data_IF_440838808295
#
_entry.id   IF_440838808295
#
_cell.length_a   1.000
_cell.length_b   1.000
_cell.length_c   1.000
_cell.angle_alpha   90.00
_cell.angle_beta   90.00
_cell.angle_gamma   90.00
#
_symmetry.space_group_name_H-M   'P 1'
#
loop_
_entity.id
_entity.type
_entity.pdbx_description
1 polymer ?
#
# COMPACT_ATOMS: atom_id res chain seq x y z
N UNK A 1 -16.38 7.72 10.27
CA UNK A 1 -17.51 7.22 11.23
C UNK A 1 -18.85 6.08 10.42
N UNK A 2 -17.96 5.63 9.41
CA UNK A 2 -19.39 4.85 8.76
C UNK A 2 -19.54 2.83 9.03
N UNK A 3 -18.65 2.75 10.10
CA UNK A 3 -18.89 1.32 10.09
C UNK A 3 -19.29 0.91 11.49
N UNK A 4 -20.09 2.05 12.44
CA UNK A 4 -20.64 1.61 13.86
C UNK A 4 -21.48 0.68 14.37
N UNK A 5 -22.50 0.78 12.86
CA UNK A 5 -23.62 -0.37 12.97
C UNK A 5 -23.20 -1.78 12.55
N UNK A 6 -22.36 -1.92 12.13
CA UNK A 6 -22.21 -3.21 11.14
C UNK A 6 -21.24 -4.31 12.32
N UNK A 7 -20.76 -3.56 13.71
CA UNK A 7 -20.09 -4.70 14.51
C UNK A 7 -18.93 -5.51 13.75
N UNK A 8 -18.83 -5.23 12.93
CA UNK A 8 -17.41 -5.97 12.59
C UNK A 8 -16.01 -5.08 12.48
N UNK A 9 -15.03 -5.07 12.73
CA UNK A 9 -13.74 -4.47 12.71
C UNK A 9 -13.49 -4.51 10.89
N UNK A 10 -13.26 -3.74 10.36
CA UNK A 10 -13.33 -3.92 8.83
C UNK A 10 -11.37 -3.77 8.78
N UNK A 11 -11.06 -4.85 8.89
CA UNK A 11 -9.28 -5.12 8.85
C UNK A 11 -9.39 -4.83 7.53
N UNK A 12 -7.88 -3.55 7.30
CA UNK A 12 -7.53 -3.13 5.72
C UNK A 12 -5.80 -4.38 5.84
N UNK A 13 -5.84 -4.94 4.86
CA UNK A 13 -5.01 -5.61 4.73
C UNK A 13 -4.48 -4.95 3.13
N UNK A 14 -2.44 -5.13 3.24
CA UNK A 14 -1.99 -4.39 2.50
C UNK A 14 -0.68 -5.84 2.56
N UNK A 15 -0.38 -5.85 0.82
CA UNK A 15 0.75 -6.84 0.25
C UNK A 15 1.25 -6.05 -0.43
N UNK A 16 2.82 -5.80 -0.32
CA UNK A 16 4.00 -5.91 -1.19
C UNK A 16 4.62 -7.09 -1.33
N UNK A 17 4.80 -7.29 -3.20
CA UNK A 17 5.65 -7.92 -3.79
C UNK A 17 6.82 -7.67 -4.55
N UNK A 18 7.62 -7.96 -4.20
CA UNK A 18 9.45 -7.48 -4.37
C UNK A 18 10.15 -8.32 -5.38
N UNK A 19 10.87 -8.26 -6.17
CA UNK A 19 11.77 -9.13 -6.97
C UNK A 19 13.21 -9.08 -5.59
N UNK A 20 13.17 -10.35 -4.87
CA UNK A 20 14.61 -10.41 -4.21
C UNK A 20 15.69 -9.95 -4.45
N UNK A 21 15.98 -10.11 -5.91
CA UNK A 21 17.22 -9.62 -5.87
C UNK A 21 17.41 -8.48 -6.69
N UNK A 22 16.45 -7.75 -7.38
CA UNK A 22 16.08 -5.89 -8.09
C UNK A 22 16.00 -5.30 -7.32
N UNK A 23 15.13 -5.63 -5.76
CA UNK A 23 14.28 -5.15 -4.95
C UNK A 23 13.28 -4.40 -6.07
N UNK A 24 12.71 -4.95 -7.08
CA UNK A 24 11.70 -3.85 -8.09
C UNK A 24 10.59 -4.48 -7.56
N UNK A 25 9.46 -3.41 -7.40
CA UNK A 25 8.08 -3.90 -7.07
C UNK A 25 7.24 -4.34 -7.62
N UNK A 26 7.06 -5.72 -7.80
CA UNK A 26 6.45 -6.47 -8.71
C UNK A 26 4.75 -6.57 -8.67
N UNK A 27 4.20 -6.07 -7.53
CA UNK A 27 2.90 -5.50 -7.60
C UNK A 27 2.52 -5.64 -6.04
N UNK A 28 1.42 -5.17 -5.88
CA UNK A 28 0.40 -5.16 -4.49
C UNK A 28 -0.92 -5.44 -4.34
N UNK A 29 -1.15 -5.53 -3.50
CA UNK A 29 -2.86 -6.38 -3.11
C UNK A 29 -3.15 -5.31 -1.93
N UNK A 30 -4.69 -4.31 -2.30
CA UNK A 30 -5.47 -4.01 -0.60
C UNK A 30 -6.64 -4.23 -1.10
N UNK A 31 -7.12 -4.46 0.32
CA UNK A 31 -8.44 -4.60 1.28
C UNK A 31 -8.59 -3.89 1.94
N UNK A 32 -9.60 -2.67 1.61
CA UNK A 32 -9.51 -1.63 3.00
C UNK A 32 -10.92 -0.48 2.31
N UNK A 33 -10.70 0.24 2.83
CA UNK A 33 -11.39 2.29 2.72
C UNK A 33 -10.54 2.44 1.52
N UNK A 34 -10.96 3.12 0.51
CA UNK A 34 -10.05 3.70 -0.22
C UNK A 34 -9.18 2.95 -1.22
N UNK A 35 -9.44 0.88 -1.29
CA UNK A 35 -8.62 0.24 -2.20
C UNK A 35 -8.32 1.07 -3.25
N UNK A 36 -9.67 0.97 -3.94
CA UNK A 36 -9.98 1.41 -5.31
C UNK A 36 -8.47 2.79 -5.60
N UNK A 37 -9.03 3.97 -4.65
CA UNK A 37 -8.06 4.75 -5.77
C UNK A 37 -6.69 4.97 -4.98
N UNK A 38 -6.32 4.40 -3.84
CA UNK A 38 -4.80 4.09 -3.33
C UNK A 38 -3.90 3.09 -4.73
N UNK A 39 -4.66 1.76 -4.67
CA UNK A 39 -4.11 0.94 -5.86
C UNK A 39 -3.88 1.94 -7.36
N UNK A 40 -4.91 2.62 -7.56
CA UNK A 40 -4.73 3.14 -8.76
C UNK A 40 -3.15 4.44 -8.82
N UNK A 41 -3.12 4.77 -7.67
CA UNK A 41 -1.43 5.50 -7.50
C UNK A 41 -0.47 4.55 -7.34
N UNK A 42 -0.66 3.11 -6.41
CA UNK A 42 0.25 2.39 -6.73
C UNK A 42 0.23 1.34 -8.02
N UNK A 43 -0.35 1.32 -9.02
CA UNK A 43 -0.46 1.02 -10.18
C UNK A 43 0.54 1.76 -10.79
N UNK A 44 0.78 3.09 -10.93
CA UNK A 44 1.72 3.71 -11.56
C UNK A 44 2.87 3.45 -11.02
N UNK A 45 3.49 3.33 -9.65
CA UNK A 45 4.97 3.13 -9.04
C UNK A 45 4.81 1.62 -9.67
N UNK A 46 4.27 1.04 -9.57
CA UNK A 46 4.62 -1.05 -10.25
C UNK A 46 4.76 -0.66 -12.14
N UNK A 47 4.40 -0.12 -12.49
CA UNK A 47 4.81 0.23 -14.40
C UNK A 47 5.38 1.11 -14.14
N UNK A 48 6.15 2.28 -13.35
CA UNK A 48 7.54 2.80 -13.68
C UNK A 48 8.83 1.83 -12.98
N UNK A 49 8.40 0.53 -12.54
CA UNK A 49 9.24 -0.47 -11.92
C UNK A 49 10.33 0.03 -10.70
N UNK A 50 9.33 0.93 -9.63
CA UNK A 50 9.88 1.38 -8.45
C UNK A 50 10.41 0.53 -7.64
N UNK A 51 11.71 1.07 -7.38
CA UNK A 51 12.00 0.08 -6.07
C UNK A 51 11.55 0.03 -4.84
N UNK A 52 12.08 -0.94 -4.04
CA UNK A 52 10.90 -1.09 -1.99
C UNK A 52 12.21 0.02 -1.89
N UNK A 53 13.27 0.37 -2.06
CA UNK A 53 14.28 1.37 -1.44
C UNK A 53 13.46 2.48 -2.26
N UNK A 54 13.16 2.99 -3.10
CA UNK A 54 12.50 3.95 -3.28
C UNK A 54 11.70 4.31 -2.99
N UNK A 55 10.58 3.21 -3.15
CA UNK A 55 9.34 3.35 -2.02
C UNK A 55 9.45 3.93 -0.51
N UNK A 56 10.58 3.16 -0.05
CA UNK A 56 10.92 3.04 1.44
C UNK A 56 11.10 4.73 1.58
N UNK A 57 11.79 5.45 0.45
CA UNK A 57 12.33 6.58 0.76
C UNK A 57 10.78 7.57 0.31
N UNK A 58 9.90 7.11 0.00
CA UNK A 58 8.89 8.31 0.06
C UNK A 58 8.25 8.46 1.80
N UNK A 59 8.13 10.00 2.07
CA UNK A 59 7.67 10.01 3.70
C UNK A 59 5.98 9.98 3.54
N UNK A 60 5.66 9.09 4.48
CA UNK A 60 4.47 8.97 4.80
C UNK A 60 3.25 10.19 4.86
N UNK A 61 2.24 10.16 4.40
CA UNK A 61 1.08 11.37 4.57
C UNK A 61 0.20 11.07 5.96
N UNK A 62 0.42 11.11 6.98
CA UNK A 62 -0.44 10.80 8.47
C UNK A 62 -1.43 12.02 8.37
N UNK A 63 -3.04 11.17 9.16
CA UNK A 63 -3.16 10.34 8.89
C UNK A 63 -3.78 9.68 7.60
N UNK A 64 -3.38 8.34 6.73
CA UNK A 64 -3.82 7.85 5.67
C UNK A 64 -3.68 5.92 6.19
N UNK A 65 -4.59 5.19 5.57
CA UNK A 65 -3.83 3.74 5.12
C UNK A 65 -3.45 3.85 3.83
N UNK A 66 -3.09 4.50 3.17
CA UNK A 66 -1.81 4.72 2.29
C UNK A 66 -0.18 4.93 2.47
N UNK A 67 -0.19 5.49 3.94
CA UNK A 67 0.86 5.75 4.20
C UNK A 67 2.09 4.27 4.50
N UNK A 68 0.89 3.33 5.00
CA UNK A 68 1.65 1.95 5.28
C UNK A 68 2.38 1.45 4.06
N UNK A 69 1.87 1.63 2.82
CA UNK A 69 2.65 1.20 2.03
C UNK A 69 4.17 1.84 1.68
N UNK A 70 4.85 3.19 2.45
CA UNK A 70 5.46 4.04 2.20
C UNK A 70 6.50 3.20 3.89
N UNK A 71 5.70 2.51 4.88
CA UNK A 71 6.27 2.48 6.11
C UNK A 71 6.62 1.05 6.55
N UNK A 72 6.31 -0.19 5.55
CA UNK A 72 6.19 -1.77 5.28
C UNK A 72 7.56 -1.98 6.09
N UNK A 73 8.28 -2.54 6.16
CA UNK A 73 9.77 -3.08 6.82
C UNK A 73 9.19 -4.59 6.53
N UNK A 74 10.44 -5.24 5.73
CA UNK A 74 10.71 -7.05 5.54
C UNK A 74 11.46 -6.96 6.91
#
# INVERSE_FOLDING_TARGET
>A
MRNTLSGSPMRAMMKLVVDANSGVLLGCHMVGEHAAEIMQGMAVAVKMGVTKAQLDSVVGIHPSAAEEFVTMRS
#
